data_IF_128374730645
#
_entry.id   IF_128374730645
#
_cell.length_a   1.000
_cell.length_b   1.000
_cell.length_c   1.000
_cell.angle_alpha   90.00
_cell.angle_beta   90.00
_cell.angle_gamma   90.00
#
_symmetry.space_group_name_H-M   'P 1'
#
loop_
_entity.id
_entity.type
_entity.pdbx_description
1 polymer ?
#
# COMPACT_ATOMS: atom_id res chain seq x y z
N UNK A 1 -9.85 16.00 0.64
CA UNK A 1 -8.67 16.55 1.89
C UNK A 1 -9.09 16.15 3.04
N UNK A 2 -8.67 16.37 3.80
CA UNK A 2 -9.00 15.38 5.06
C UNK A 2 -8.22 13.86 5.26
N UNK A 3 -7.26 13.70 5.08
CA UNK A 3 -6.47 12.59 5.30
C UNK A 3 -5.32 13.05 5.57
N UNK A 4 -4.39 12.47 6.53
CA UNK A 4 -3.00 12.59 6.80
C UNK A 4 -2.05 11.40 6.15
N UNK A 5 -1.09 11.38 5.77
CA UNK A 5 -0.24 9.99 5.71
C UNK A 5 -0.30 9.25 6.57
N UNK A 6 -0.73 9.42 7.81
CA UNK A 6 -0.45 8.04 9.04
C UNK A 6 -1.90 7.58 8.21
N UNK A 7 -3.09 8.66 8.47
CA UNK A 7 -4.25 7.97 8.04
C UNK A 7 -4.24 7.02 7.14
N UNK A 8 -3.85 7.24 6.26
CA UNK A 8 -4.16 6.47 4.54
C UNK A 8 -3.48 5.35 4.70
N UNK A 9 -1.99 5.32 5.28
CA UNK A 9 -1.45 4.34 5.80
C UNK A 9 -2.23 3.17 6.97
N UNK A 10 -2.98 3.65 7.63
CA UNK A 10 -3.70 2.48 8.46
C UNK A 10 -4.89 2.45 7.62
N UNK A 11 -5.39 2.95 6.83
CA UNK A 11 -6.65 2.78 6.04
C UNK A 11 -6.37 1.56 5.02
N UNK A 12 -4.90 1.61 4.18
CA UNK A 12 -4.56 0.69 3.54
C UNK A 12 -4.50 -0.58 4.72
N UNK A 13 -3.97 -0.82 5.25
CA UNK A 13 -3.53 -1.87 6.19
C UNK A 13 -4.90 -2.55 6.68
N UNK A 14 -5.83 -1.64 7.05
CA UNK A 14 -6.89 -1.94 7.43
C UNK A 14 -8.24 -2.71 6.07
N UNK A 15 -7.73 -2.25 5.33
CA UNK A 15 -8.34 -2.74 4.23
C UNK A 15 -7.59 -4.30 3.23
N UNK A 16 -6.67 -3.89 3.31
CA UNK A 16 -5.70 -5.21 3.02
C UNK A 16 -4.89 -5.80 4.37
N UNK A 17 -5.85 -6.69 5.03
CA UNK A 17 -5.50 -7.42 6.82
C UNK A 17 -3.95 -8.43 6.68
N UNK A 18 -3.74 -8.84 4.95
CA UNK A 18 -2.60 -9.81 4.44
C UNK A 18 -1.39 -8.97 5.40
N UNK A 19 -1.39 -7.72 4.89
CA UNK A 19 -0.54 -6.65 4.75
C UNK A 19 0.28 -7.03 6.69
N UNK A 20 -0.36 -7.11 7.57
CA UNK A 20 -0.31 -7.33 8.67
C UNK A 20 0.17 -8.62 9.23
N UNK A 21 -0.75 -9.16 8.69
CA UNK A 21 -0.44 -10.83 8.86
C UNK A 21 0.57 -11.30 8.63
N UNK A 22 1.42 -11.08 7.32
CA UNK A 22 2.19 -11.48 6.80
C UNK A 22 3.74 -10.56 7.46
N UNK A 23 3.38 -9.61 8.46
CA UNK A 23 4.33 -8.84 9.06
C UNK A 23 5.15 -7.67 8.08
N UNK A 24 4.11 -7.07 6.63
CA UNK A 24 4.93 -6.04 5.75
C UNK A 24 4.62 -5.10 6.49
N UNK A 25 5.35 -3.82 6.21
CA UNK A 25 5.59 -2.50 6.27
C UNK A 25 5.10 -2.13 5.44
N UNK A 26 4.16 -0.90 5.87
CA UNK A 26 3.92 0.41 4.80
C UNK A 26 3.97 1.44 5.22
N UNK A 27 5.26 1.95 3.70
CA UNK A 27 5.56 3.60 3.86
C UNK A 27 5.15 4.31 2.47
N UNK A 28 4.28 5.38 3.08
CA UNK A 28 3.75 6.19 2.24
C UNK A 28 4.74 7.65 2.07
N UNK A 29 5.00 7.97 0.86
CA UNK A 29 5.27 9.19 0.41
C UNK A 29 4.48 10.23 -0.74
N UNK A 30 4.18 11.09 -0.73
CA UNK A 30 3.29 11.57 -2.12
C UNK A 30 4.57 12.32 -2.67
N UNK A 31 4.70 12.04 -3.56
CA UNK A 31 5.64 12.31 -5.05
C UNK A 31 4.73 13.55 -6.11
N UNK A 32 4.91 15.12 -5.71
CA UNK A 32 4.70 16.01 -6.22
C UNK A 32 4.76 16.33 -7.93
N UNK A 33 5.63 15.48 -7.84
CA UNK A 33 5.75 15.44 -10.16
C UNK A 33 5.10 14.61 -10.30
N UNK A 34 4.79 13.72 -9.47
CA UNK A 34 3.85 13.12 -10.79
C UNK A 34 2.21 12.93 -9.65
N UNK A 35 1.79 13.64 -8.90
CA UNK A 35 0.91 13.97 -8.55
C UNK A 35 0.12 12.93 -7.81
N UNK A 36 1.18 11.96 -7.28
CA UNK A 36 0.37 10.46 -6.48
C UNK A 36 1.35 10.31 -5.55
N UNK A 37 0.78 8.93 -4.89
CA UNK A 37 1.69 8.55 -3.59
C UNK A 37 2.01 7.54 -3.98
N UNK A 38 3.62 7.30 -3.30
CA UNK A 38 4.26 6.12 -3.40
C UNK A 38 4.41 5.37 -2.42
N UNK A 39 3.72 4.07 -2.68
CA UNK A 39 3.71 3.16 -1.69
C UNK A 39 4.93 2.31 -1.56
N UNK A 40 5.45 1.75 -0.78
CA UNK A 40 6.53 0.74 -0.40
C UNK A 40 6.14 -0.08 0.78
N UNK A 41 6.05 -1.56 -0.26
CA UNK A 41 6.11 -2.20 1.14
C UNK A 41 7.41 -3.01 1.26
N UNK A 42 7.46 -3.53 2.77
CA UNK A 42 8.76 -4.14 2.73
C UNK A 42 8.29 -5.02 3.85
N UNK A 43 9.68 -6.08 3.79
CA UNK A 43 9.97 -7.33 4.91
C UNK A 43 11.19 -7.71 4.85
N UNK A 44 11.90 -7.43 5.67
CA UNK A 44 13.04 -7.80 6.07
C UNK A 44 13.99 -6.51 5.05
N UNK A 45 14.60 -7.58 4.27
CA UNK A 45 15.10 -6.63 2.84
C UNK A 45 14.59 -6.50 1.49
N UNK A 46 13.42 -6.97 1.83
CA UNK A 46 12.77 -7.31 0.39
C UNK A 46 11.66 -5.91 0.45
N UNK A 47 11.68 -5.29 -0.85
CA UNK A 47 11.10 -4.48 -0.85
C UNK A 47 10.27 -4.28 -2.60
N UNK A 48 8.72 -3.61 -1.89
CA UNK A 48 7.98 -3.06 -3.56
C UNK A 48 7.52 -2.09 -3.25
N UNK A 49 7.94 -1.36 -4.19
CA UNK A 49 7.20 0.13 -4.39
C UNK A 49 6.62 0.18 -5.55
N UNK A 50 5.33 1.16 -5.14
CA UNK A 50 3.84 1.22 -6.40
C UNK A 50 3.55 2.67 -6.01
N UNK A 51 2.83 3.32 -7.10
CA UNK A 51 2.34 4.07 -7.00
C UNK A 51 0.69 3.77 -6.92
N UNK A 52 0.20 5.36 -5.85
CA UNK A 52 -1.21 4.89 -5.85
C UNK A 52 -1.78 6.30 -6.41
N UNK A 53 -2.71 6.33 -7.21
CA UNK A 53 -3.19 8.12 -7.81
C UNK A 53 -4.10 8.37 -6.57
N UNK A 54 -3.87 9.87 -6.32
CA UNK A 54 -4.70 10.85 -5.86
C UNK A 54 -6.19 10.14 -5.48
N UNK A 55 -6.79 9.85 -6.60
CA UNK A 55 -8.09 9.13 -6.58
C UNK A 55 -7.90 8.18 -6.01
N UNK A 56 -7.08 7.04 -6.34
CA UNK A 56 -7.50 5.81 -5.61
C UNK A 56 -7.40 5.92 -3.85
N UNK A 57 -6.14 6.87 -3.61
CA UNK A 57 -6.35 7.14 -1.79
C UNK A 57 -7.83 7.65 -1.79
N UNK A 58 -8.34 8.38 -2.31
CA UNK A 58 -9.30 9.13 -1.70
C UNK A 58 -10.41 7.50 -1.78
N UNK A 59 -10.52 6.44 -2.62
CA UNK A 59 -11.36 5.21 -2.57
C UNK A 59 -11.05 4.79 -1.50
N UNK A 60 -9.34 4.87 -0.78
CA UNK A 60 -9.03 3.61 0.42
C UNK A 60 -10.02 4.19 1.63
N UNK A 61 -9.62 5.85 1.50
CA UNK A 61 -10.50 6.32 2.62
C UNK A 61 -11.67 6.10 3.04
N UNK A 62 -12.54 5.85 1.41
CA UNK A 62 -14.20 5.82 1.65
C UNK A 62 -14.23 4.24 1.79
N UNK A 63 -13.18 3.54 1.97
CA UNK A 63 -13.12 1.89 2.60
C UNK A 63 -13.31 1.10 1.28
N UNK A 64 -13.44 1.59 0.15
CA UNK A 64 -13.48 1.39 -1.60
C UNK A 64 -12.37 0.76 -1.91
N UNK A 65 -11.95 -0.63 -1.99
CA UNK A 65 -10.60 -1.73 -2.09
C UNK A 65 -10.19 -0.93 -3.45
N UNK A 66 -9.04 -0.55 -3.87
CA UNK A 66 -7.90 -0.47 -5.11
C UNK A 66 -7.73 -1.54 -5.72
N UNK A 67 -8.25 -2.04 -6.51
CA UNK A 67 -7.62 -3.45 -7.19
C UNK A 67 -6.25 -3.48 -7.23
N UNK A 68 -5.73 -1.98 -8.50
CA UNK A 68 -4.46 -2.56 -8.58
C UNK A 68 -3.90 -2.41 -7.35
N UNK A 69 -4.09 -1.54 -6.34
CA UNK A 69 -2.75 -1.99 -5.11
C UNK A 69 -3.37 -3.50 -4.33
N UNK A 70 -4.62 -3.74 -4.38
CA UNK A 70 -4.47 -5.28 -4.17
C UNK A 70 -3.68 -6.47 -4.52
N UNK A 71 -3.99 -6.33 -6.08
CA UNK A 71 -3.08 -7.17 -6.83
C UNK A 71 -1.37 -7.13 -6.26
N UNK A 72 -1.26 -5.69 -6.34
CA UNK A 72 0.66 -5.71 -5.74
C UNK A 72 0.93 -6.29 -4.63
N UNK A 73 -0.25 -6.10 -3.69
CA UNK A 73 -0.09 -6.32 -2.12
C UNK A 73 0.08 -8.02 -2.51
N UNK A 74 -0.87 -8.61 -3.03
CA UNK A 74 -0.78 -10.49 -2.98
C UNK A 74 0.41 -10.89 -3.94
N UNK A 75 0.98 -9.88 -5.12
CA UNK A 75 2.20 -10.41 -5.85
C UNK A 75 3.42 -10.20 -4.37
N UNK A 76 3.57 -9.42 -4.15
CA UNK A 76 4.38 -9.27 -2.99
C UNK A 76 4.47 -10.19 -2.17
N UNK A 77 3.22 -10.53 -1.38
CA UNK A 77 3.28 -11.71 -0.34
C UNK A 77 3.90 -13.39 -1.16
N UNK A 78 2.81 -13.50 -2.39
CA UNK A 78 3.17 -14.91 -3.31
C UNK A 78 4.87 -14.59 -3.53
N UNK A 79 5.41 -13.81 -3.89
CA UNK A 79 7.25 -14.43 -3.80
C UNK A 79 7.73 -14.18 -3.00
N UNK A 80 7.64 -13.35 -1.95
CA UNK A 80 7.97 -13.95 -0.89
C UNK A 80 7.97 -15.36 0.17
N UNK A 81 6.91 -15.61 -0.49
CA UNK A 81 6.38 -17.43 -0.05
C UNK A 81 6.94 -18.17 -1.41
N UNK A 82 7.47 -17.77 -2.20
CA UNK A 82 7.64 -18.14 -3.31
C UNK A 82 9.49 -18.55 -3.10
N UNK A 83 9.78 -17.53 -2.49
CA UNK A 83 11.49 -17.31 -1.94
C UNK A 83 11.89 -18.24 -0.84
N UNK A 84 10.74 -18.21 -0.44
CA UNK A 84 11.07 -19.45 1.23
C UNK A 84 10.62 -21.01 1.10
#
# INVERSE_FOLDING_TARGET
>A
MGYTQVGLENKIIEIYPEIAKNGLSVGLSFNTDKDAWIVKLSKGSKELTTHLEKKDADDCMNNIKCVYLGVQVEQFIKNFAERN
#
